data_IF_869106307632
#
_entry.id   IF_869106307632
#
_cell.length_a   1.000
_cell.length_b   1.000
_cell.length_c   1.000
_cell.angle_alpha   90.00
_cell.angle_beta   90.00
_cell.angle_gamma   90.00
#
_symmetry.space_group_name_H-M   'P 1'
#
loop_
_entity.id
_entity.type
_entity.pdbx_description
1 polymer ?
#
# COMPACT_ATOMS: atom_id res chain seq x y z
N UNK A 1 -13.86 -1.19 5.28
CA UNK A 1 -12.37 -1.90 4.86
C UNK A 1 -11.65 -0.44 6.10
N UNK A 2 -11.65 0.54 5.57
CA UNK A 2 -10.86 1.74 7.07
C UNK A 2 -11.60 1.96 8.02
N UNK A 3 -12.85 1.50 8.38
CA UNK A 3 -13.64 1.61 9.55
C UNK A 3 -13.52 0.11 9.88
N UNK A 4 -13.15 -0.91 9.47
CA UNK A 4 -12.88 -1.97 10.03
C UNK A 4 -11.06 -2.26 10.17
N UNK A 5 -10.58 -1.31 11.12
CA UNK A 5 -9.08 -1.49 11.05
C UNK A 5 -8.58 -1.25 10.02
N UNK A 6 -8.16 -1.49 8.44
CA UNK A 6 -7.50 -1.69 7.77
C UNK A 6 -6.69 -0.14 7.32
N UNK A 7 -5.64 -0.09 7.88
CA UNK A 7 -4.77 0.90 7.94
C UNK A 7 -3.58 0.66 6.80
N UNK A 8 -3.04 -0.21 5.81
CA UNK A 8 -2.51 -0.62 5.31
C UNK A 8 -2.82 -1.46 3.76
N UNK A 9 -2.49 -0.51 2.63
CA UNK A 9 -3.04 -0.89 1.16
C UNK A 9 -1.77 -1.46 0.52
N UNK A 10 -2.17 -1.89 -0.45
CA UNK A 10 -0.86 -2.87 -1.40
C UNK A 10 -1.15 -3.19 -2.54
N UNK A 11 -1.27 -2.20 -3.44
CA UNK A 11 -0.97 -1.73 -5.17
C UNK A 11 -0.36 -3.38 -5.71
N UNK A 12 -0.59 -4.13 -6.16
CA UNK A 12 0.49 -4.85 -6.93
C UNK A 12 0.19 -4.47 -8.61
N UNK A 13 1.14 -4.47 -9.01
CA UNK A 13 1.36 -4.22 -10.58
C UNK A 13 1.91 -2.56 -11.05
N UNK A 14 1.80 -2.29 -12.22
CA UNK A 14 2.40 -1.06 -12.78
C UNK A 14 1.93 0.09 -12.41
N UNK A 15 2.28 1.20 -12.38
CA UNK A 15 1.31 2.45 -12.27
C UNK A 15 1.01 2.48 -10.37
N UNK A 16 0.22 3.70 -10.26
CA UNK A 16 -0.02 3.43 -8.65
C UNK A 16 -2.00 4.37 -8.91
N UNK A 17 -2.53 3.78 -9.63
CA UNK A 17 -3.72 4.12 -9.68
C UNK A 17 -4.70 4.15 -8.58
N UNK A 18 -4.85 2.74 -8.18
CA UNK A 18 -5.38 2.56 -6.75
C UNK A 18 -5.05 3.07 -5.63
N UNK A 19 -3.82 3.34 -5.22
CA UNK A 19 -3.18 4.14 -4.73
C UNK A 19 -3.45 5.37 -4.18
N UNK A 20 -3.74 6.22 -5.71
CA UNK A 20 -4.16 7.58 -5.69
C UNK A 20 -5.54 7.64 -5.24
N UNK A 21 -6.06 6.70 -5.58
CA UNK A 21 -7.86 6.78 -5.87
C UNK A 21 -7.86 6.70 -3.57
N UNK A 22 -7.17 5.84 -3.05
CA UNK A 22 -7.50 5.33 -1.84
C UNK A 22 -6.91 6.48 -1.19
N UNK A 23 -5.76 7.51 -1.56
CA UNK A 23 -5.36 8.96 -1.14
C UNK A 23 -6.69 9.70 -0.90
N UNK A 24 -7.41 9.87 -2.01
CA UNK A 24 -8.49 10.76 -1.87
C UNK A 24 -9.22 10.62 -1.43
N UNK A 25 -10.08 9.24 -0.93
CA UNK A 25 -10.88 8.49 -0.14
C UNK A 25 -10.33 9.10 1.33
N UNK A 26 -9.20 8.86 1.79
CA UNK A 26 -8.36 8.63 2.76
C UNK A 26 -7.37 8.94 2.86
N UNK A 27 -6.56 10.17 3.49
CA UNK A 27 -5.03 10.52 3.54
C UNK A 27 -4.34 10.00 4.76
N UNK A 28 -5.26 9.80 5.90
CA UNK A 28 -4.71 9.23 6.95
C UNK A 28 -4.40 7.58 6.60
N UNK A 29 -4.58 7.04 5.80
CA UNK A 29 -3.83 5.39 5.42
C UNK A 29 -3.19 5.23 4.37
N UNK A 30 -2.04 4.22 5.14
CA UNK A 30 -1.05 3.78 4.27
C UNK A 30 -1.42 3.13 2.65
N UNK A 31 -0.28 3.64 1.77
CA UNK A 31 -0.43 3.20 0.28
C UNK A 31 1.05 2.59 -0.21
N UNK A 32 1.12 1.60 -0.21
CA UNK A 32 2.06 1.29 -1.07
C UNK A 32 1.91 0.48 -2.64
N UNK A 33 3.24 0.33 -3.31
CA UNK A 33 2.65 0.00 -5.19
C UNK A 33 3.85 -0.80 -4.81
N UNK A 34 3.84 -1.96 -5.61
CA UNK A 34 4.24 -3.16 -6.04
C UNK A 34 4.49 -3.34 -7.44
N UNK A 35 5.17 -2.41 -8.13
CA UNK A 35 5.05 -2.60 -9.86
C UNK A 35 6.41 -3.38 -10.13
N UNK A 36 7.13 -3.83 -9.70
CA UNK A 36 8.33 -5.13 -9.94
C UNK A 36 8.67 -5.89 -9.14
N UNK A 37 9.57 -6.83 -9.52
CA UNK A 37 10.27 -7.33 -8.88
C UNK A 37 11.10 -6.98 -7.66
N UNK A 38 11.60 -5.95 -7.69
CA UNK A 38 12.85 -5.54 -7.69
C UNK A 38 12.07 -4.44 -5.71
N UNK A 39 10.75 -4.04 -5.76
CA UNK A 39 10.11 -2.98 -4.98
C UNK A 39 9.95 -3.87 -4.09
N UNK A 40 9.39 -5.71 -4.24
CA UNK A 40 9.58 -7.10 -3.65
C UNK A 40 10.49 -6.68 -2.51
N UNK A 41 11.46 -6.78 -3.17
CA UNK A 41 13.23 -7.16 -2.51
C UNK A 41 12.90 -5.76 -0.66
N UNK A 42 12.31 -4.53 -1.61
CA UNK A 42 11.83 -3.94 -0.64
C UNK A 42 10.88 -3.76 0.56
N UNK A 43 9.99 -4.62 0.03
CA UNK A 43 9.26 -4.67 0.98
C UNK A 43 9.28 -5.82 2.44
N UNK A 44 10.16 -6.08 2.73
CA UNK A 44 10.64 -6.86 3.73
C UNK A 44 10.67 -6.23 5.04
N UNK A 45 10.66 -4.52 4.74
CA UNK A 45 10.82 -3.84 6.37
C UNK A 45 9.23 -3.81 6.83
N UNK A 46 8.14 -4.03 6.01
CA UNK A 46 7.11 -3.24 6.30
C UNK A 46 6.10 -3.89 7.42
N UNK A 47 6.19 -5.63 6.50
CA UNK A 47 5.47 -6.97 7.31
C UNK A 47 5.98 -7.70 8.84
N UNK A 48 7.03 -7.04 8.89
CA UNK A 48 7.58 -7.27 10.78
C UNK A 48 6.87 -6.46 11.53
N UNK A 49 5.97 -6.76 12.15
CA UNK A 49 5.52 -6.67 13.16
C UNK A 49 6.51 -6.99 14.42
N UNK A 50 7.54 -5.92 15.23
CA UNK A 50 7.66 -5.94 16.20
C UNK A 50 6.59 -5.22 17.37
#
# INVERSE_FOLDING_TARGET
>A
MVNDGVSIFIEIGPGKVLSGLIRRINKNVKTLNIGDAEAIKNMKAICRED
#
